data_IF_185007283985
#
_entry.id   IF_185007283985
#
_cell.length_a   1.000
_cell.length_b   1.000
_cell.length_c   1.000
_cell.angle_alpha   90.00
_cell.angle_beta   90.00
_cell.angle_gamma   90.00
#
_symmetry.space_group_name_H-M   'P 1'
#
loop_
_entity.id
_entity.type
_entity.pdbx_description
1 polymer ?
#
# COMPACT_ATOMS: atom_id res chain seq x y z
N UNK A 1 -7.71 16.86 13.71
CA UNK A 1 -7.63 15.28 13.69
C UNK A 1 -8.22 14.05 14.65
N UNK A 2 -6.99 14.03 15.78
CA UNK A 2 -7.54 13.12 17.47
C UNK A 2 -9.50 13.47 17.32
N UNK A 3 -9.56 15.08 17.28
CA UNK A 3 -11.00 15.30 18.01
C UNK A 3 -11.95 14.51 16.85
N UNK A 4 -11.63 14.70 15.65
CA UNK A 4 -12.64 14.20 14.15
C UNK A 4 -12.81 12.83 14.66
N UNK A 5 -11.46 12.04 15.15
CA UNK A 5 -12.06 10.62 14.82
C UNK A 5 -12.31 10.15 16.38
N UNK A 6 -11.88 10.86 17.15
CA UNK A 6 -13.23 10.64 18.36
C UNK A 6 -14.26 10.92 18.39
N UNK A 7 -14.80 11.65 17.32
CA UNK A 7 -16.34 12.19 17.32
C UNK A 7 -16.74 10.77 16.08
N UNK A 8 -16.10 10.59 15.45
CA UNK A 8 -16.42 9.45 14.59
C UNK A 8 -16.67 7.98 15.18
N UNK A 9 -15.84 8.04 16.61
CA UNK A 9 -15.67 6.84 17.00
C UNK A 9 -17.06 6.92 18.19
N UNK A 10 -17.40 7.86 19.10
CA UNK A 10 -18.23 8.32 19.68
C UNK A 10 -19.96 8.56 18.92
N UNK A 11 -19.59 9.16 18.21
CA UNK A 11 -21.18 9.29 17.27
C UNK A 11 -21.60 7.57 16.33
N UNK A 12 -20.45 7.17 16.14
CA UNK A 12 -20.59 5.37 15.86
C UNK A 12 -21.45 4.72 17.15
N UNK A 13 -20.85 5.04 18.06
CA UNK A 13 -21.47 3.87 19.53
C UNK A 13 -22.14 4.46 19.80
N UNK A 14 -22.71 5.67 19.68
CA UNK A 14 -24.12 6.35 19.88
C UNK A 14 -24.95 6.81 19.21
N UNK A 15 -24.45 5.99 18.23
CA UNK A 15 -26.12 6.29 16.73
C UNK A 15 -26.14 7.51 16.62
N UNK A 16 -25.32 8.57 16.41
CA UNK A 16 -25.88 10.42 16.47
C UNK A 16 -25.22 10.22 15.03
N UNK A 17 -26.33 11.25 14.56
CA UNK A 17 -26.02 11.31 13.03
C UNK A 17 -24.79 12.77 13.40
N UNK A 18 -23.46 12.66 12.69
CA UNK A 18 -21.91 13.29 11.98
C UNK A 18 -22.58 14.64 11.24
N UNK A 19 -23.05 15.50 11.55
CA UNK A 19 -23.07 16.80 10.37
C UNK A 19 -21.61 17.50 9.99
N UNK A 20 -21.22 16.71 8.59
CA UNK A 20 -20.18 17.74 8.43
C UNK A 20 -20.57 18.13 6.95
N UNK A 21 -19.78 20.08 7.34
CA UNK A 21 -20.26 20.41 6.31
C UNK A 21 -19.77 20.54 4.97
N UNK A 22 -20.10 20.96 4.03
CA UNK A 22 -19.58 20.88 2.85
C UNK A 22 -17.93 21.87 2.80
N UNK A 23 -17.62 22.77 3.52
CA UNK A 23 -16.59 23.40 3.77
C UNK A 23 -15.62 22.86 4.68
N UNK A 24 -15.78 21.71 5.45
CA UNK A 24 -14.95 20.59 6.37
C UNK A 24 -14.71 19.54 5.41
N UNK A 25 -15.75 19.26 4.60
CA UNK A 25 -15.45 17.97 3.32
C UNK A 25 -14.37 18.83 2.64
N UNK A 26 -14.15 19.91 1.91
CA UNK A 26 -13.24 20.38 1.23
C UNK A 26 -12.14 20.45 2.10
N UNK A 27 -12.42 20.91 3.52
CA UNK A 27 -10.66 21.21 3.85
C UNK A 27 -9.94 19.96 4.60
N UNK A 28 -11.07 18.75 5.14
CA UNK A 28 -10.49 17.41 5.06
C UNK A 28 -9.80 16.75 3.23
N UNK A 29 -10.10 17.04 2.23
CA UNK A 29 -10.08 16.81 0.65
C UNK A 29 -8.82 17.54 0.60
N UNK A 30 -8.63 18.40 0.74
CA UNK A 30 -7.16 19.45 0.49
C UNK A 30 -5.88 19.10 1.69
N UNK A 31 -6.72 19.09 2.91
CA UNK A 31 -5.41 18.50 4.01
C UNK A 31 -4.82 17.05 3.33
N UNK A 32 -6.14 16.26 3.36
CA UNK A 32 -5.50 14.57 2.58
C UNK A 32 -4.61 14.55 1.39
N UNK A 33 -5.09 15.11 0.15
CA UNK A 33 -3.89 16.00 -1.06
C UNK A 33 -3.05 16.21 -0.49
N UNK A 34 -2.47 16.87 0.34
CA UNK A 34 -1.20 17.49 0.53
C UNK A 34 -0.24 16.57 1.25
N UNK A 35 -1.19 16.00 2.56
CA UNK A 35 -0.50 15.04 3.12
C UNK A 35 0.13 13.77 2.42
N UNK A 36 -1.03 13.53 1.17
CA UNK A 36 -0.39 12.49 0.43
C UNK A 36 0.90 13.03 -1.07
N UNK A 37 0.22 14.15 -1.20
CA UNK A 37 1.70 14.19 -2.06
C UNK A 37 3.05 14.64 -1.16
N UNK A 38 3.09 14.92 -0.09
CA UNK A 38 4.40 15.56 1.12
C UNK A 38 4.81 13.95 1.05
N UNK A 39 3.77 12.83 1.35
CA UNK A 39 4.73 11.60 1.74
C UNK A 39 5.29 10.53 0.57
N UNK A 40 4.93 11.05 -0.94
CA UNK A 40 4.94 10.65 -2.23
C UNK A 40 6.30 11.20 -1.87
N UNK A 41 6.65 12.67 -1.99
CA UNK A 41 7.96 13.00 -2.04
C UNK A 41 8.78 12.24 -1.24
N UNK A 42 8.83 12.30 -0.48
CA UNK A 42 9.32 12.08 1.11
C UNK A 42 9.36 10.11 0.62
N UNK A 43 8.67 9.89 0.08
CA UNK A 43 8.90 8.15 -0.16
C UNK A 43 9.73 8.09 -1.04
N UNK A 44 9.86 8.99 -2.33
CA UNK A 44 10.83 9.03 -3.29
C UNK A 44 12.40 8.96 -2.89
N UNK A 45 12.13 10.28 -2.08
CA UNK A 45 13.59 10.57 -1.39
C UNK A 45 14.14 9.48 -0.73
N UNK A 46 13.75 8.57 0.15
CA UNK A 46 13.75 7.84 0.64
C UNK A 46 14.46 6.20 -0.41
N UNK A 47 13.72 6.43 -1.08
CA UNK A 47 13.78 5.74 -2.13
C UNK A 47 15.65 6.10 -3.29
N UNK A 48 15.88 7.11 -3.22
CA UNK A 48 17.21 7.94 -4.01
C UNK A 48 18.12 7.42 -2.78
N UNK A 49 17.80 7.46 -1.28
CA UNK A 49 19.09 7.34 -0.28
C UNK A 49 19.24 5.80 -0.60
N UNK A 50 18.17 4.89 -0.39
CA UNK A 50 18.07 3.18 -0.51
C UNK A 50 19.39 2.97 -1.54
N UNK A 51 18.70 4.11 -2.59
CA UNK A 51 19.19 3.47 -4.15
C UNK A 51 20.62 3.86 -3.90
N UNK A 52 21.48 5.04 -3.35
CA UNK A 52 23.06 5.52 -3.47
C UNK A 52 23.24 4.49 -2.35
N UNK A 53 22.43 3.82 -1.17
CA UNK A 53 23.15 3.16 -0.43
C UNK A 53 23.58 1.75 -0.77
N UNK A 54 22.70 1.11 -1.40
CA UNK A 54 22.62 -0.31 -1.87
C UNK A 54 23.15 -0.21 -3.50
N UNK A 55 23.18 0.62 -4.25
CA UNK A 55 23.74 0.54 -5.41
C UNK A 55 24.54 1.66 -6.19
N UNK A 56 25.32 1.98 -4.90
CA UNK A 56 26.37 2.97 -5.63
C UNK A 56 27.00 3.26 -7.34
N UNK A 57 26.62 4.21 -7.66
CA UNK A 57 26.86 4.85 -9.06
C UNK A 57 26.65 4.00 -9.99
N UNK A 58 25.40 2.77 -9.94
CA UNK A 58 24.68 2.16 -10.94
C UNK A 58 23.97 3.08 -12.10
N UNK A 59 24.29 2.40 -12.84
CA UNK A 59 22.82 2.96 -13.86
C UNK A 59 21.64 2.14 -13.61
N UNK A 60 20.43 2.66 -13.57
CA UNK A 60 19.02 2.21 -13.00
C UNK A 60 17.83 2.17 -13.92
N UNK A 61 17.69 1.13 -14.17
CA UNK A 61 16.39 1.17 -14.88
C UNK A 61 14.68 1.61 -14.38
N UNK A 62 14.12 2.29 -14.17
CA UNK A 62 12.63 1.92 -13.64
C UNK A 62 11.74 2.12 -14.43
N UNK A 63 10.88 1.03 -14.19
CA UNK A 63 9.42 1.15 -15.01
C UNK A 63 8.11 1.59 -13.26
N UNK A 64 7.05 2.23 -13.99
CA UNK A 64 5.85 2.17 -13.45
C UNK A 64 5.24 0.98 -13.70
N UNK A 65 4.58 0.25 -12.83
CA UNK A 65 3.66 -0.66 -12.90
C UNK A 65 2.27 -0.89 -12.77
N UNK A 66 1.26 -0.28 -13.19
CA UNK A 66 -0.03 -0.12 -13.19
C UNK A 66 -0.87 -1.65 -13.14
N UNK A 67 -1.87 -1.65 -12.13
CA UNK A 67 -2.40 -2.58 -12.70
C UNK A 67 -3.56 -2.07 -12.39
N UNK A 68 -4.66 -2.56 -13.16
CA UNK A 68 -5.79 -2.42 -13.45
C UNK A 68 -6.98 -3.61 -13.51
N UNK A 69 -8.12 -3.21 -13.37
CA UNK A 69 -9.55 -3.97 -13.20
C UNK A 69 -10.55 -3.26 -13.78
N UNK A 70 -11.45 -3.90 -14.45
CA UNK A 70 -12.79 -3.45 -15.36
C UNK A 70 -13.81 -3.23 -14.44
N UNK A 71 -14.51 -2.26 -14.88
CA UNK A 71 -16.01 -1.74 -14.25
C UNK A 71 -16.84 -2.83 -14.16
N UNK A 72 -17.21 -4.21 -14.58
CA UNK A 72 -17.74 -4.97 -15.21
C UNK A 72 -17.41 -6.06 -14.21
N UNK A 73 -18.41 -6.28 -13.59
CA UNK A 73 -17.58 -7.69 -12.03
C UNK A 73 -17.35 -8.78 -12.98
N UNK A 74 -18.01 -9.20 -14.40
CA UNK A 74 -17.92 -10.55 -14.57
C UNK A 74 -16.02 -10.45 -15.04
N UNK A 75 -15.68 -9.50 -15.33
CA UNK A 75 -13.95 -9.55 -15.92
C UNK A 75 -12.97 -9.26 -14.56
N UNK A 76 -12.82 -10.30 -13.41
CA UNK A 76 -12.77 -10.35 -12.44
C UNK A 76 -11.09 -10.32 -12.50
N UNK A 77 -10.82 -9.94 -13.64
CA UNK A 77 -8.69 -10.39 -13.86
C UNK A 77 -8.53 -8.92 -13.09
N UNK A 78 -7.26 -8.97 -12.97
CA UNK A 78 -6.59 -7.85 -12.91
C UNK A 78 -4.98 -8.21 -14.02
N UNK A 79 -5.47 -6.82 -14.44
CA UNK A 79 -4.78 -6.52 -16.03
C UNK A 79 -3.15 -5.37 -15.71
N UNK A 80 -2.15 -5.96 -16.18
CA UNK A 80 -1.03 -5.42 -15.39
C UNK A 80 -0.44 -4.12 -17.08
N UNK A 81 0.15 -3.07 -16.88
CA UNK A 81 0.53 -2.62 -17.64
C UNK A 81 2.31 -2.34 -17.33
N UNK A 82 3.65 -2.27 -18.11
CA UNK A 82 4.70 -1.81 -17.42
C UNK A 82 5.25 -0.96 -18.53
N UNK A 83 5.38 0.44 -17.87
CA UNK A 83 5.61 1.50 -18.57
C UNK A 83 7.15 1.66 -17.92
N UNK A 84 8.32 2.01 -18.73
CA UNK A 84 9.46 2.34 -18.86
C UNK A 84 9.63 3.98 -18.79
N UNK A 85 9.91 4.47 -17.51
CA UNK A 85 10.11 5.46 -16.95
C UNK A 85 11.63 6.07 -17.49
N UNK A 86 12.09 7.47 -17.66
CA UNK A 86 13.31 7.80 -17.72
C UNK A 86 13.35 8.67 -16.78
N UNK A 87 14.54 8.81 -16.21
CA UNK A 87 15.46 9.11 -14.82
C UNK A 87 14.54 10.78 -14.65
N UNK A 88 14.26 11.59 -15.61
CA UNK A 88 13.33 13.08 -15.75
C UNK A 88 11.91 12.27 -15.26
N UNK A 89 11.44 11.42 -15.59
CA UNK A 89 9.89 11.18 -15.07
C UNK A 89 9.92 11.11 -13.69
N UNK A 90 10.68 10.47 -13.47
CA UNK A 90 10.86 10.46 -11.67
C UNK A 90 11.21 11.11 -10.78
N UNK A 91 12.46 12.63 -11.33
CA UNK A 91 12.73 13.47 -10.77
C UNK A 91 12.24 14.81 -10.83
N UNK A 92 11.77 15.04 -11.72
CA UNK A 92 11.22 16.59 -12.32
C UNK A 92 9.50 16.28 -12.19
N UNK A 93 8.70 15.34 -12.30
CA UNK A 93 7.51 14.93 -12.32
C UNK A 93 6.90 15.82 -11.76
N UNK A 94 6.02 16.99 -11.74
CA UNK A 94 5.26 17.53 -10.70
C UNK A 94 3.76 17.04 -10.32
N UNK A 95 3.86 15.41 -11.10
CA UNK A 95 2.62 14.79 -11.92
C UNK A 95 2.85 13.66 -10.39
N UNK A 96 1.59 13.87 -10.07
CA UNK A 96 1.35 12.86 -8.59
C UNK A 96 1.37 11.33 -9.05
N UNK A 97 2.06 10.24 -8.27
CA UNK A 97 2.30 8.76 -8.74
C UNK A 97 0.52 8.44 -9.33
N UNK A 98 -0.69 9.11 -8.73
CA UNK A 98 -1.78 8.48 -9.02
C UNK A 98 -2.46 9.09 -10.01
N UNK A 99 -1.51 10.36 -10.69
CA UNK A 99 -2.00 10.72 -12.20
C UNK A 99 -1.33 10.03 -12.93
N UNK A 100 -0.01 9.21 -13.08
CA UNK A 100 0.73 8.73 -14.01
C UNK A 100 0.23 6.66 -14.18
N UNK A 101 -0.47 6.67 -12.69
CA UNK A 101 -1.44 5.18 -12.75
C UNK A 101 -2.44 6.15 -13.58
N UNK A 102 -3.16 6.76 -13.64
CA UNK A 102 -4.50 7.11 -14.11
C UNK A 102 -4.36 7.14 -15.91
N UNK A 103 -3.27 7.32 -16.09
CA UNK A 103 -2.62 7.55 -17.38
C UNK A 103 -2.09 6.93 -18.70
N UNK A 104 -1.61 5.23 -17.40
CA UNK A 104 -0.96 4.37 -18.25
C UNK A 104 -1.86 2.88 -17.46
N UNK A 105 -3.04 3.28 -17.09
CA UNK A 105 -3.87 1.65 -16.75
C UNK A 105 -4.35 1.35 -18.31
N UNK A 106 -4.29 -0.48 -17.67
CA UNK A 106 -4.67 -0.95 -19.41
C UNK A 106 -6.20 -1.15 -19.64
N UNK A 107 -5.97 -1.61 -20.89
CA UNK A 107 -7.57 -1.94 -21.42
C UNK A 107 -7.90 -3.11 -21.14
N UNK A 108 -9.12 -3.95 -20.65
CA UNK A 108 -9.80 -4.76 -20.32
C UNK A 108 -9.36 -5.78 -21.87
N UNK A 109 -9.01 -7.38 -21.48
CA UNK A 109 -9.36 -8.00 -22.53
C UNK A 109 -10.38 -8.44 -23.08
N UNK A 110 -11.20 -8.28 -22.03
CA UNK A 110 -12.56 -8.88 -22.67
C UNK A 110 -13.47 -7.82 -23.76
N UNK A 111 -13.59 -6.83 -23.00
CA UNK A 111 -14.51 -5.73 -23.29
C UNK A 111 -13.66 -4.30 -24.04
N UNK A 112 -12.24 -4.36 -23.72
CA UNK A 112 -11.21 -3.27 -24.54
C UNK A 112 -11.79 -2.09 -23.36
N UNK A 113 -12.25 -1.61 -23.07
CA UNK A 113 -12.71 -0.72 -22.33
C UNK A 113 -11.34 -0.33 -21.47
N UNK A 114 -11.05 1.09 -20.95
CA UNK A 114 -10.35 1.78 -19.94
C UNK A 114 -10.59 0.96 -18.23
N UNK A 115 -9.34 0.36 -17.62
CA UNK A 115 -9.25 -0.26 -16.63
C UNK A 115 -9.33 1.00 -15.69
N UNK A 116 -10.23 0.90 -14.52
CA UNK A 116 -9.17 1.85 -13.19
C UNK A 116 -8.18 1.09 -12.49
N UNK A 117 -7.11 2.24 -12.04
CA UNK A 117 -5.91 2.02 -11.55
C UNK A 117 -6.77 1.21 -10.22
N UNK A 118 -6.15 0.12 -9.67
CA UNK A 118 -6.21 -0.42 -7.99
C UNK A 118 -5.18 -0.70 -7.34
N UNK A 119 -3.94 -0.34 -8.25
CA UNK A 119 -2.02 -0.21 -7.72
C UNK A 119 -1.30 0.15 -8.94
N UNK A 120 -0.28 0.57 -8.06
CA UNK A 120 1.01 1.30 -9.02
C UNK A 120 2.26 1.30 -8.19
N UNK A 121 2.90 1.13 -8.90
CA UNK A 121 4.24 0.33 -8.07
C UNK A 121 5.51 1.09 -9.22
N UNK A 122 6.42 1.50 -8.36
CA UNK A 122 8.24 1.87 -8.93
C UNK A 122 8.84 1.13 -8.49
N UNK A 123 9.51 0.43 -9.87
CA UNK A 123 10.34 -0.46 -9.59
C UNK A 123 11.46 -0.45 -10.22
N UNK A 124 12.63 -0.33 -9.45
CA UNK A 124 13.61 0.43 -9.54
C UNK A 124 14.86 -1.30 -9.90
N UNK A 125 15.57 -1.30 -11.00
CA UNK A 125 16.46 -2.30 -11.25
C UNK A 125 17.64 -1.82 -11.84
N UNK A 126 18.94 -2.30 -11.36
CA UNK A 126 20.56 -2.30 -12.45
C UNK A 126 20.13 -2.44 -14.08
N UNK A 127 20.51 -2.00 -14.89
CA UNK A 127 20.40 -1.99 -16.23
C UNK A 127 21.35 -3.16 -16.48
N UNK A 128 22.35 -3.47 -15.99
CA UNK A 128 23.43 -4.53 -16.25
C UNK A 128 23.39 -5.82 -14.84
N UNK A 129 24.16 -6.47 -15.06
CA UNK A 129 23.86 -7.34 -13.96
C UNK A 129 24.74 -6.67 -12.86
N UNK A 130 24.99 -6.96 -11.51
CA UNK A 130 25.20 -5.95 -10.89
C UNK A 130 26.19 -6.92 -9.84
N UNK A 131 27.14 -6.83 -9.37
CA UNK A 131 27.19 -7.89 -8.13
C UNK A 131 26.99 -7.34 -6.76
N UNK A 132 26.09 -6.81 -6.71
CA UNK A 132 25.39 -6.18 -5.16
C UNK A 132 24.32 -7.09 -4.88
N UNK A 133 24.11 -6.69 -3.30
CA UNK A 133 23.53 -7.90 -3.00
C UNK A 133 21.83 -7.43 -3.30
N UNK A 134 21.67 -5.91 -3.03
CA UNK A 134 20.34 -5.62 -3.47
C UNK A 134 19.87 -5.94 -5.38
N UNK A 135 18.49 -6.44 -5.12
CA UNK A 135 18.30 -7.07 -6.83
C UNK A 135 16.90 -6.10 -7.53
N UNK A 136 16.26 -5.75 -6.63
CA UNK A 136 15.19 -4.96 -6.79
C UNK A 136 14.96 -4.05 -5.80
N UNK A 137 14.62 -2.85 -6.05
CA UNK A 137 13.46 -2.02 -4.83
C UNK A 137 12.17 -1.76 -5.54
N UNK A 138 11.42 -1.61 -4.89
CA UNK A 138 9.89 -1.48 -5.15
C UNK A 138 9.16 -0.47 -4.64
N UNK A 139 8.48 0.80 -4.91
CA UNK A 139 7.63 1.33 -3.88
C UNK A 139 6.38 1.14 -4.17
N UNK A 140 5.37 2.11 -3.52
CA UNK A 140 3.73 1.64 -3.47
C UNK A 140 3.65 3.39 -2.60
N UNK A 141 2.29 3.41 -2.97
CA UNK A 141 1.35 4.29 -1.83
C UNK A 141 0.34 3.72 -2.49
N UNK A 142 -0.26 3.78 -1.05
CA UNK A 142 -1.75 3.00 -0.85
C UNK A 142 -2.76 3.71 -1.25
N UNK A 143 -3.46 3.03 -2.10
CA UNK A 143 -4.89 4.04 -3.04
C UNK A 143 -5.67 4.26 -2.08
N UNK A 144 -6.26 5.84 -1.94
CA UNK A 144 -7.37 6.13 -1.28
C UNK A 144 -8.78 4.96 -0.46
N UNK A 145 -9.00 4.16 -1.66
CA UNK A 145 -9.71 3.32 -1.32
C UNK A 145 -9.37 2.18 0.24
N UNK A 146 -7.90 1.81 -0.49
CA UNK A 146 -7.16 0.86 0.47
C UNK A 146 -7.00 1.57 1.64
N UNK A 147 -7.23 3.04 2.28
CA UNK A 147 -7.04 3.51 3.27
C UNK A 147 -8.04 3.52 3.85
N UNK A 148 -8.80 4.31 3.17
CA UNK A 148 -10.77 4.08 3.53
C UNK A 148 -11.04 2.75 4.08
N UNK A 149 -10.88 1.35 3.48
CA UNK A 149 -10.56 0.33 4.18
C UNK A 149 -10.16 0.10 5.04
N UNK A 150 -8.84 0.26 5.16
CA UNK A 150 -8.11 0.08 6.26
C UNK A 150 -8.51 0.95 7.97
N UNK A 151 -8.45 1.83 7.56
CA UNK A 151 -9.63 3.07 8.30
C UNK A 151 -10.83 2.41 9.06
N UNK A 152 -11.68 2.08 8.20
CA UNK A 152 -12.84 0.96 8.37
C UNK A 152 -12.67 -0.12 9.49
N UNK A 153 -11.66 -1.03 8.80
CA UNK A 153 -11.37 -2.14 9.47
C UNK A 153 -10.62 -1.59 10.77
N UNK A 154 -9.76 -1.14 11.29
CA UNK A 154 -9.68 -0.65 12.36
C UNK A 154 -10.58 0.08 13.65
N UNK A 155 -11.96 1.03 12.80
CA UNK A 155 -12.64 1.24 13.80
C UNK A 155 -13.71 0.39 14.49
N UNK A 156 -14.03 -0.52 13.28
CA UNK A 156 -14.95 -1.90 13.41
C UNK A 156 -13.68 -3.17 14.35
N UNK A 157 -12.64 -2.56 14.52
CA UNK A 157 -11.71 -3.85 15.27
C UNK A 157 -11.55 -5.60 14.63
N UNK A 158 -11.85 -4.95 13.24
CA UNK A 158 -11.47 -6.30 12.13
C UNK A 158 -10.24 -7.20 12.81
N UNK A 159 -9.40 -5.94 12.71
CA UNK A 159 -7.90 -6.42 12.98
C UNK A 159 -7.70 -7.46 14.00
N UNK A 160 -8.66 -7.18 15.14
CA UNK A 160 -8.24 -7.89 16.19
C UNK A 160 -8.61 -9.40 16.56
N UNK A 161 -9.18 -9.77 15.30
CA UNK A 161 -9.99 -11.17 15.09
C UNK A 161 -8.41 -12.21 14.90
N UNK A 162 -7.75 -11.34 14.29
CA UNK A 162 -6.28 -12.08 13.28
C UNK A 162 -5.07 -12.39 14.51
N UNK A 163 -5.26 -11.83 15.81
CA UNK A 163 -4.16 -11.79 16.87
C UNK A 163 -2.96 -13.15 16.66
N UNK A 164 -3.73 -14.16 16.43
CA UNK A 164 -3.21 -15.52 16.25
C UNK A 164 -1.87 -15.81 14.96
N UNK A 165 -2.30 -14.80 13.85
CA UNK A 165 -1.77 -14.59 12.82
C UNK A 165 -0.58 -13.92 12.31
N UNK A 166 -0.77 -12.55 13.08
CA UNK A 166 0.28 -11.30 13.19
C UNK A 166 0.99 -11.16 14.32
N UNK A 167 2.64 -11.05 14.17
CA UNK A 167 3.51 -10.22 15.52
C UNK A 167 2.71 -9.13 15.45
N UNK A 168 1.97 -8.76 16.50
CA UNK A 168 1.32 -7.80 16.90
C UNK A 168 1.98 -6.65 18.06
N UNK A 169 2.42 -5.73 17.95
CA UNK A 169 2.46 -4.52 18.82
C UNK A 169 1.49 -3.18 19.01
N UNK A 170 2.42 -2.86 19.98
CA UNK A 170 1.11 -1.26 20.35
C UNK A 170 1.19 -0.38 19.47
N UNK A 171 1.62 -0.48 17.72
CA UNK A 171 1.89 0.32 16.34
C UNK A 171 1.05 -0.17 15.82
N UNK A 172 0.56 -1.08 15.87
CA UNK A 172 -0.24 -2.25 14.83
C UNK A 172 -1.78 -1.92 14.61
N UNK A 173 -2.29 -1.20 14.78
CA UNK A 173 -3.84 0.02 14.68
C UNK A 173 -3.53 1.39 14.31
N UNK A 174 -1.91 1.69 13.78
CA UNK A 174 -1.87 2.79 12.91
C UNK A 174 -1.25 2.27 11.65
N UNK A 175 -1.87 3.44 10.54
CA UNK A 175 -1.70 3.06 9.23
C UNK A 175 -0.35 3.00 8.84
N UNK A 176 0.62 2.05 9.27
CA UNK A 176 2.11 2.48 8.76
C UNK A 176 2.23 2.40 7.20
N UNK A 177 1.63 1.39 6.77
CA UNK A 177 1.92 0.93 5.40
C UNK A 177 1.33 1.87 3.83
N UNK A 178 0.75 2.55 4.33
CA UNK A 178 0.31 3.74 3.31
C UNK A 178 1.72 4.08 2.26
N UNK A 179 2.69 4.27 2.67
CA UNK A 179 3.83 4.65 2.02
C UNK A 179 4.41 3.31 1.94
N UNK A 180 4.89 2.30 0.92
CA UNK A 180 5.48 1.29 1.07
C UNK A 180 7.06 0.80 0.31
N UNK A 181 7.95 0.39 0.85
CA UNK A 181 8.88 -0.15 0.33
C UNK A 181 9.56 -1.40 0.57
N UNK A 182 9.12 -2.43 -0.37
CA UNK A 182 10.28 -3.48 -0.86
C UNK A 182 11.53 -3.68 -1.40
N UNK A 183 12.43 -4.46 -0.64
CA UNK A 183 14.20 -4.60 -1.37
C UNK A 183 13.91 -6.22 -1.19
N UNK A 184 14.48 -6.24 -2.65
CA UNK A 184 14.79 -8.09 -2.70
C UNK A 184 16.07 -8.26 -2.65
N UNK A 185 16.97 -8.75 -1.97
CA UNK A 185 18.73 -9.14 -1.82
C UNK A 185 18.89 -10.71 -2.98
N UNK A 186 20.11 -10.78 -3.03
CA UNK A 186 20.22 -11.78 -3.77
C UNK A 186 20.25 -13.10 -2.83
N UNK A 187 20.34 -12.82 -1.42
CA UNK A 187 20.35 -14.05 -0.16
C UNK A 187 20.13 -13.10 1.40
N UNK A 188 20.22 -14.04 2.34
CA UNK A 188 20.15 -13.21 3.81
C UNK A 188 21.26 -12.60 3.61
N UNK A 189 22.21 -12.52 3.72
CA UNK A 189 23.42 -11.21 4.06
C UNK A 189 23.22 -10.39 3.55
N UNK A 190 22.69 -9.84 2.38
CA UNK A 190 22.09 -8.60 1.99
C UNK A 190 21.00 -8.19 2.74
N UNK A 191 20.00 -8.94 3.43
CA UNK A 191 19.08 -8.73 4.00
C UNK A 191 19.64 -8.53 5.46
N UNK A 192 20.29 -9.17 6.14
CA UNK A 192 21.35 -8.39 7.35
C UNK A 192 21.91 -7.81 7.45
N UNK A 193 22.55 -7.04 6.41
CA UNK A 193 23.29 -6.07 6.11
C UNK A 193 22.44 -4.64 6.06
N UNK A 194 21.57 -4.79 5.43
CA UNK A 194 20.46 -3.71 5.28
C UNK A 194 19.77 -3.31 7.14
N UNK A 195 19.25 -4.93 7.74
CA UNK A 195 18.59 -4.51 8.71
C UNK A 195 19.62 -3.52 9.63
N UNK A 196 20.99 -4.09 9.66
CA UNK A 196 21.81 -3.68 10.33
C UNK A 196 22.09 -2.08 10.02
N UNK A 197 21.88 -1.74 8.62
CA UNK A 197 22.37 -0.21 8.33
C UNK A 197 21.17 0.19 8.68
N UNK A 198 19.68 -0.40 8.66
CA UNK A 198 18.51 0.72 9.22
C UNK A 198 18.63 0.83 10.68
N UNK A 199 19.21 -0.07 11.68
CA UNK A 199 19.52 0.07 12.78
C UNK A 199 20.59 1.47 13.03
N UNK A 200 21.49 1.81 12.18
CA UNK A 200 22.25 2.30 12.59
C UNK A 200 21.98 3.97 12.10
N UNK A 201 21.25 3.87 11.14
CA UNK A 201 20.84 5.57 10.22
C UNK A 201 20.30 6.24 10.95
N UNK A 202 20.74 7.35 11.35
CA UNK A 202 19.78 8.35 12.20
C UNK A 202 18.76 9.53 11.57
N UNK A 203 18.83 9.20 10.17
CA UNK A 203 17.63 9.75 8.63
C UNK A 203 16.21 9.23 9.43
N UNK A 204 16.06 7.97 10.47
CA UNK A 204 14.95 7.80 10.91
C UNK A 204 14.95 7.13 11.85
N UNK A 205 13.59 6.80 12.34
CA UNK A 205 13.43 6.29 13.95
C UNK A 205 12.22 4.96 13.60
N UNK A 206 12.96 3.58 13.59
CA UNK A 206 12.38 2.05 13.63
C UNK A 206 10.94 2.69 14.87
N UNK A 207 10.17 2.69 14.35
CA UNK A 207 9.08 2.27 15.41
C UNK A 207 7.97 1.44 15.51
N UNK A 208 8.12 0.29 14.47
CA UNK A 208 8.00 -0.90 14.93
C UNK A 208 8.91 -1.88 13.75
N UNK A 209 9.15 -3.07 14.21
CA UNK A 209 9.78 -4.40 13.70
C UNK A 209 9.10 -5.39 13.57
N UNK A 210 9.12 -6.19 12.76
CA UNK A 210 8.74 -7.66 12.86
C UNK A 210 9.52 -8.66 12.10
N UNK A 211 10.15 -9.51 12.02
CA UNK A 211 10.88 -10.39 11.96
C UNK A 211 9.89 -11.97 11.91
N UNK A 212 10.12 -11.88 10.24
CA UNK A 212 9.26 -13.50 9.87
C UNK A 212 10.10 -13.59 9.21
N UNK A 213 11.39 -14.15 9.27
CA UNK A 213 12.52 -15.06 8.75
C UNK A 213 12.89 -16.42 9.57
N UNK A 214 12.87 -17.26 8.92
CA UNK A 214 13.47 -18.99 9.39
C UNK A 214 11.91 -19.14 10.35
N UNK A 215 12.46 -19.83 11.66
CA UNK A 215 11.45 -20.13 12.97
C UNK A 215 10.26 -18.96 12.48
N UNK A 216 10.23 -17.98 12.49
CA UNK A 216 9.57 -16.67 12.57
C UNK A 216 8.72 -16.89 11.36
N UNK A 217 8.94 -17.56 10.48
CA UNK A 217 7.27 -17.57 9.36
C UNK A 217 6.41 -17.73 9.57
N UNK A 218 5.27 -17.07 8.94
CA UNK A 218 4.20 -17.27 8.85
C UNK A 218 3.82 -18.92 8.68
N UNK A 219 3.03 -19.25 9.01
CA UNK A 219 2.15 -20.45 8.58
C UNK A 219 2.17 -20.87 7.04
N UNK A 220 1.88 -19.76 6.62
CA UNK A 220 1.70 -20.02 5.03
C UNK A 220 3.45 -19.94 4.27
N UNK A 221 3.69 -20.33 5.44
CA UNK A 221 5.44 -20.53 4.25
C UNK A 221 6.05 -18.57 4.47
N UNK A 222 5.60 -17.71 4.70
CA UNK A 222 5.72 -15.97 4.05
C UNK A 222 6.80 -15.99 4.74
N UNK A 223 7.66 -15.11 4.11
CA UNK A 223 9.09 -15.31 4.99
C UNK A 223 9.71 -13.45 4.29
N UNK A 224 9.74 -12.47 5.53
CA UNK A 224 10.36 -11.35 5.60
C UNK A 224 10.69 -10.55 6.77
N UNK A 225 12.01 -9.83 6.56
CA UNK A 225 11.79 -8.72 7.45
C UNK A 225 10.87 -7.53 7.49
N UNK A 226 9.90 -6.93 8.24
CA UNK A 226 9.83 -5.57 8.53
C UNK A 226 9.89 -4.67 9.16
N UNK A 227 9.88 -3.87 9.06
CA UNK A 227 10.10 -2.19 9.86
C UNK A 227 9.33 -1.62 9.33
N UNK A 228 8.76 -0.64 10.24
CA UNK A 228 8.19 1.02 10.00
C UNK A 228 9.15 1.70 10.34
N UNK A 229 9.67 2.59 9.60
CA UNK A 229 10.33 3.69 9.33
C UNK A 229 9.58 5.21 9.87
N UNK A 230 9.52 5.64 10.97
CA UNK A 230 9.08 7.02 10.96
C UNK A 230 9.98 8.26 10.90
N UNK A 231 9.93 8.88 9.95
CA UNK A 231 10.92 10.36 9.74
C UNK A 231 9.93 11.86 9.40
N UNK A 232 10.10 12.57 10.46
CA UNK A 232 9.31 13.73 10.65
C UNK A 232 7.83 13.01 10.65
N UNK A 233 6.47 13.93 10.24
CA UNK A 233 5.13 13.36 10.19
C UNK A 233 4.82 12.34 9.33
N UNK A 234 5.74 11.81 8.66
CA UNK A 234 5.33 10.00 7.72
C UNK A 234 5.82 9.00 8.18
N UNK A 235 5.32 7.57 7.79
CA UNK A 235 5.83 6.23 8.25
C UNK A 235 5.53 5.86 6.86
N UNK A 236 7.00 4.87 6.96
CA UNK A 236 7.31 3.87 5.78
C UNK A 236 7.14 2.55 6.38
N UNK A 237 6.60 1.67 5.73
CA UNK A 237 6.75 0.32 5.79
C UNK A 237 7.77 -0.13 4.48
N UNK A 238 9.27 -0.50 5.30
CA UNK A 238 9.88 -1.42 4.43
C UNK A 238 10.05 -2.92 4.92
N UNK A 239 9.64 -3.68 3.70
CA UNK A 239 10.07 -5.18 3.16
C UNK A 239 11.73 -5.34 2.76
N UNK A 240 11.91 -6.38 4.07
CA UNK A 240 13.56 -6.87 3.23
C UNK A 240 13.22 -8.19 2.99
N UNK A 241 13.50 -9.12 2.02
CA UNK A 241 13.41 -10.00 1.71
C UNK A 241 14.67 -10.38 0.33
N UNK A 242 14.89 -11.76 0.55
CA UNK A 242 15.61 -12.78 -0.31
C UNK A 242 15.06 -13.20 -1.61
N UNK A 243 15.32 -12.99 -2.95
CA UNK A 243 14.65 -13.75 -4.49
C UNK A 243 14.10 -15.09 -4.15
N UNK A 244 14.67 -15.50 -3.09
CA UNK A 244 13.99 -17.29 -3.06
C UNK A 244 12.61 -16.92 -2.35
N UNK A 245 12.88 -15.49 -1.24
CA UNK A 245 11.47 -15.30 -0.40
C UNK A 245 10.26 -14.92 -1.04
N UNK A 246 10.88 -13.93 -2.14
CA UNK A 246 10.01 -13.41 -3.28
C UNK A 246 9.50 -13.95 -4.08
N UNK A 247 10.37 -14.77 -4.28
CA UNK A 247 9.72 -16.06 -5.66
C UNK A 247 8.74 -16.61 -4.68
N UNK A 248 8.84 -17.55 -3.76
CA UNK A 248 8.44 -18.03 -2.58
C UNK A 248 6.65 -17.56 -2.83
N UNK A 249 6.85 -15.97 -2.37
CA UNK A 249 5.41 -15.34 -2.38
C UNK A 249 4.66 -15.58 -3.93
N UNK A 250 5.71 -15.10 -4.96
CA UNK A 250 5.04 -14.75 -6.11
C UNK A 250 4.20 -15.99 -6.62
N UNK A 251 4.89 -17.17 -6.36
CA UNK A 251 4.93 -18.86 -6.46
C UNK A 251 2.95 -19.08 -5.68
N UNK A 252 2.60 -18.63 -4.44
CA UNK A 252 2.18 -18.83 -3.49
C UNK A 252 1.19 -17.63 -3.11
N UNK A 253 1.15 -17.15 -3.77
CA UNK A 253 0.04 -15.51 -3.98
C UNK A 253 -1.16 -16.54 -3.28
N UNK A 254 -1.61 -17.42 -3.53
CA UNK A 254 -2.89 -17.65 -3.74
C UNK A 254 -3.42 -19.09 -1.72
N UNK A 255 -1.92 -19.04 -1.54
CA UNK A 255 -1.93 -19.67 -0.07
C UNK A 255 -1.70 -18.89 1.28
N UNK A 256 -0.94 -17.80 0.75
CA UNK A 256 -0.31 -16.82 1.98
C UNK A 256 -1.70 -15.57 2.14
N UNK A 257 -2.25 -14.95 1.06
CA UNK A 257 -3.31 -13.55 1.45
C UNK A 257 -4.80 -14.00 1.01
N UNK A 258 -5.03 -15.50 0.88
CA UNK A 258 -6.45 -15.24 0.28
C UNK A 258 -6.95 -15.86 1.11
N UNK A 259 -6.54 -16.55 2.00
CA UNK A 259 -7.45 -17.18 3.52
C UNK A 259 -7.50 -15.76 4.21
N UNK A 260 -6.94 -14.91 4.50
CA UNK A 260 -6.97 -13.50 5.32
C UNK A 260 -7.59 -12.79 5.08
N UNK A 261 -7.58 -12.65 3.51
CA UNK A 261 -8.82 -11.51 3.07
C UNK A 261 -10.20 -12.07 2.46
N UNK A 262 -10.67 -13.49 2.31
CA UNK A 262 -11.75 -13.97 2.50
C UNK A 262 -12.50 -13.76 3.69
N UNK A 263 -11.82 -13.95 4.80
CA UNK A 263 -12.44 -14.30 6.20
C UNK A 263 -12.51 -12.66 6.27
N UNK A 264 -11.63 -11.53 6.09
CA UNK A 264 -11.81 -9.88 6.53
C UNK A 264 -12.83 -9.44 5.75
N UNK A 265 -12.87 -9.49 3.93
CA UNK A 265 -14.28 -9.69 3.78
C UNK A 265 -15.80 -10.14 3.97
N UNK A 266 -15.53 -11.34 4.72
CA UNK A 266 -16.83 -11.85 4.72
C UNK A 266 -17.27 -11.46 6.64
N UNK A 267 -16.36 -10.69 7.13
CA UNK A 267 -16.61 -10.19 8.13
C UNK A 267 -16.71 -8.21 7.78
N UNK A 268 -16.68 -8.19 6.83
CA UNK A 268 -16.80 -6.70 6.64
C UNK A 268 -18.45 -6.98 5.67
N UNK A 269 -18.57 -7.84 5.35
CA UNK A 269 -20.08 -8.42 4.92
C UNK A 269 -21.28 -8.62 6.18
N UNK A 270 -20.32 -9.18 6.70
CA UNK A 270 -21.54 -9.04 8.17
C UNK A 270 -21.71 -8.04 9.29
N UNK A 271 -20.94 -7.39 9.30
CA UNK A 271 -21.00 -5.85 9.96
C UNK A 271 -21.90 -4.73 8.88
N UNK A 272 -22.70 -5.30 7.19
CA UNK A 272 -23.47 -4.66 7.01
C UNK A 272 -23.12 -3.01 6.30
N UNK A 273 -24.09 -2.69 6.80
CA UNK A 273 -24.85 -1.56 6.43
C UNK A 273 -23.97 0.13 7.28
N UNK A 274 -23.96 -0.40 8.09
CA UNK A 274 -22.97 0.42 8.65
C UNK A 274 -21.18 0.20 8.36
N UNK A 275 -20.81 -0.84 8.26
CA UNK A 275 -19.29 -0.49 7.11
C UNK A 275 -19.80 0.18 6.14
N UNK A 276 -19.90 -0.74 5.23
CA UNK A 276 -20.66 0.40 4.31
C UNK A 276 -20.75 1.88 3.89
N UNK A 277 -21.58 2.18 4.95
CA UNK A 277 -22.31 3.85 5.08
C UNK A 277 -20.42 4.64 5.50
N UNK A 278 -19.55 4.08 6.81
CA UNK A 278 -18.70 4.50 7.19
C UNK A 278 -17.90 4.53 6.08
N UNK A 279 -17.47 3.37 5.22
CA UNK A 279 -16.91 3.21 4.14
C UNK A 279 -17.15 4.64 3.09
N UNK A 280 -18.17 4.70 2.74
CA UNK A 280 -18.46 5.34 1.47
C UNK A 280 -17.96 7.00 1.95
N UNK A 281 -18.85 7.38 3.33
CA UNK A 281 -17.93 8.49 3.99
C UNK A 281 -16.70 8.76 4.07
N UNK A 282 -15.87 7.88 4.59
CA UNK A 282 -14.50 8.18 4.12
C UNK A 282 -14.21 8.27 2.94
N UNK A 283 -14.83 7.94 1.84
CA UNK A 283 -14.44 7.66 0.58
C UNK A 283 -14.53 8.79 0.19
N UNK A 284 -16.00 9.56 0.20
CA UNK A 284 -16.30 11.52 0.22
C UNK A 284 -15.30 11.96 0.65
N UNK A 285 -14.71 11.96 2.20
CA UNK A 285 -13.74 12.78 2.56
C UNK A 285 -12.12 13.23 2.06
N UNK A 286 -12.06 11.77 1.60
CA UNK A 286 -10.86 11.67 0.78
C UNK A 286 -10.26 11.47 -0.70
N UNK A 287 -11.63 11.53 -1.40
CA UNK A 287 -11.30 11.59 -2.63
C UNK A 287 -11.48 12.51 -3.38
N UNK A 288 -11.02 13.16 -4.22
CA UNK A 288 -11.40 14.65 -5.04
C UNK A 288 -12.62 14.46 -5.66
N UNK A 289 -14.03 14.95 -5.27
CA UNK A 289 -14.99 15.21 -5.50
C UNK A 289 -14.67 15.53 -7.72
N UNK A 290 -14.05 15.97 -7.54
CA UNK A 290 -13.66 16.25 -9.64
C UNK A 290 -13.66 14.71 -10.34
N UNK A 291 -12.94 13.89 -9.93
CA UNK A 291 -13.17 12.26 -9.95
C UNK A 291 -14.24 11.73 -10.34
N UNK A 292 -14.96 11.62 -10.71
CA UNK A 292 -16.34 11.40 -10.85
C UNK A 292 -16.30 10.06 -10.91
N UNK A 293 -15.05 8.95 -11.34
CA UNK A 293 -15.28 7.77 -11.96
C UNK A 293 -14.66 6.49 -10.44
N UNK A 294 -14.90 7.06 -9.74
CA UNK A 294 -14.68 6.27 -8.16
C UNK A 294 -15.72 5.62 -7.28
N UNK A 295 -16.25 4.45 -7.72
CA UNK A 295 -16.36 3.38 -7.01
C UNK A 295 -17.71 3.80 -6.17
N UNK A 296 -18.95 3.28 -7.03
CA UNK A 296 -19.80 3.40 -6.34
C UNK A 296 -20.57 1.84 -6.82
N UNK A 297 -20.15 1.36 -7.83
CA UNK A 297 -20.18 -0.27 -8.46
C UNK A 297 -19.50 -0.97 -7.48
N UNK A 298 -18.30 -0.27 -6.89
CA UNK A 298 -17.48 -1.69 -5.71
C UNK A 298 -17.91 -1.72 -4.44
N UNK A 299 -18.83 -1.39 -3.89
CA UNK A 299 -20.16 -1.07 -2.87
C UNK A 299 -21.12 -2.02 -2.97
N UNK A 300 -21.76 -2.06 -3.84
CA UNK A 300 -22.92 -3.38 -4.50
C UNK A 300 -22.55 -4.60 -3.91
N UNK A 301 -21.31 -4.93 -4.67
CA UNK A 301 -21.35 -6.60 -4.61
C UNK A 301 -19.58 -6.73 -3.70
N UNK A 302 -19.79 -7.47 -2.33
CA UNK A 302 -18.76 -7.51 -1.70
C UNK A 302 -18.15 -9.06 -2.75
N UNK A 303 -16.98 -8.02 -3.62
CA UNK A 303 -16.02 -8.64 -4.39
C UNK A 303 -14.21 -8.48 -3.90
N UNK A 304 -13.43 -9.55 -4.00
CA UNK A 304 -12.56 -9.56 -3.51
C UNK A 304 -11.58 -8.87 -3.97
N UNK A 305 -11.06 -7.97 -3.30
CA UNK A 305 -9.49 -7.38 -3.78
C UNK A 305 -8.41 -8.27 -3.55
N UNK A 306 -8.75 -9.45 -4.25
CA UNK A 306 -8.23 -10.43 -4.96
C UNK A 306 -6.92 -9.67 -5.25
N UNK A 307 -5.57 -9.84 -5.10
CA UNK A 307 -4.41 -9.26 -5.94
C UNK A 307 -3.28 -8.42 -5.47
N UNK A 308 -4.50 -6.75 -5.17
CA UNK A 308 -3.71 -5.73 -5.14
C UNK A 308 -2.66 -5.53 -3.58
N UNK A 309 -2.23 -6.25 -2.64
CA UNK A 309 -1.01 -6.32 -1.88
C UNK A 309 -0.74 -7.54 -1.54
N UNK A 310 -1.14 -8.48 -2.86
CA UNK A 310 -0.64 -9.63 -2.89
C UNK A 310 1.18 -10.00 -3.89
N UNK A 311 1.14 -8.88 -4.27
CA UNK A 311 2.75 -8.62 -4.74
C UNK A 311 3.34 -7.81 -4.69
N UNK A 312 3.22 -7.21 -3.29
CA UNK A 312 3.61 -5.74 -3.01
C UNK A 312 4.68 -6.29 -2.06
#
# INVERSE_FOLDING_TARGET
VNEILSNIRFGVSNREALSISPEEIRYVQKAFQHSISQGEKDLHQLCQILIKRFWPSTSLSTRLIVWGRCAQTAHNEIIKTYKKLNQNDVSKSSILDSHLANQYVPLCKLCNEKTYAIASFYQYHPKKRSDFTLTSLLSRIKTTSNICYKIADIVFDIDRMFLRDKVLNNYSQILSDIYGIKMTFQDIVGVEEAISWFKQCENFTIIEEKNYLKENKKKSGFETYKIVLSKEHQTFEVQLQTKKMFQYERKNVLASHQTYKEKQMDLRRKLGKEYLNLYKALTLLFSDTKNKHVHTDYIELGHSQKGMDDEF
#
